data_IF_863616697566
#
_entry.id   IF_863616697566
#
_cell.length_a   1.000
_cell.length_b   1.000
_cell.length_c   1.000
_cell.angle_alpha   90.00
_cell.angle_beta   90.00
_cell.angle_gamma   90.00
#
_symmetry.space_group_name_H-M   'P 1'
#
loop_
_entity.id
_entity.type
_entity.pdbx_description
1 polymer ?
#
# COMPACT_ATOMS: atom_id res chain seq x y z
N UNK A 1 -45.51 47.40 -13.16
CA UNK A 1 -44.31 47.15 -13.31
C UNK A 1 -43.79 46.01 -12.60
N UNK A 2 -43.93 44.99 -12.62
CA UNK A 2 -43.19 43.97 -11.81
C UNK A 2 -42.31 43.84 -11.63
N UNK A 3 -41.66 43.39 -10.29
CA UNK A 3 -40.29 43.25 -9.47
C UNK A 3 -39.70 42.50 -9.79
N UNK A 4 -38.70 42.42 -10.52
CA UNK A 4 -38.15 41.41 -10.95
C UNK A 4 -37.60 40.61 -9.63
N UNK A 5 -37.63 39.88 -9.08
CA UNK A 5 -36.93 39.15 -7.95
C UNK A 5 -35.44 38.68 -8.18
N UNK A 6 -34.28 39.14 -7.33
CA UNK A 6 -33.04 38.76 -8.02
C UNK A 6 -32.73 37.33 -7.78
N UNK A 7 -32.99 36.48 -7.46
CA UNK A 7 -33.19 34.96 -7.37
C UNK A 7 -33.30 34.21 -8.89
N UNK A 8 -33.58 35.28 -9.76
CA UNK A 8 -33.69 34.33 -11.32
C UNK A 8 -32.26 34.17 -11.90
N UNK A 9 -31.77 35.54 -11.61
CA UNK A 9 -30.15 35.96 -11.91
C UNK A 9 -29.04 34.57 -11.58
N UNK A 10 -29.60 34.34 -10.07
CA UNK A 10 -28.34 33.57 -9.16
C UNK A 10 -28.22 32.09 -9.67
N UNK A 11 -29.48 31.43 -9.79
CA UNK A 11 -29.87 29.98 -10.49
C UNK A 11 -28.63 29.58 -11.37
N UNK A 12 -28.40 30.50 -12.98
CA UNK A 12 -27.37 29.98 -13.75
C UNK A 12 -26.21 29.88 -13.09
N UNK A 13 -25.85 31.53 -12.43
CA UNK A 13 -24.25 31.35 -11.86
C UNK A 13 -24.16 30.36 -11.15
N UNK A 14 -24.78 29.73 -9.95
CA UNK A 14 -24.69 28.72 -9.12
C UNK A 14 -24.44 27.33 -10.02
N UNK A 15 -25.35 27.17 -11.20
CA UNK A 15 -25.47 26.17 -11.96
C UNK A 15 -23.87 26.06 -12.49
N UNK A 16 -23.43 27.05 -13.11
CA UNK A 16 -22.53 27.27 -14.06
C UNK A 16 -21.31 26.86 -13.18
N UNK A 17 -21.67 27.37 -11.84
CA UNK A 17 -20.35 27.21 -10.76
C UNK A 17 -20.00 25.65 -10.43
N UNK A 18 -21.23 25.57 -10.24
CA UNK A 18 -20.89 23.53 -10.12
C UNK A 18 -20.62 22.93 -11.07
N UNK A 19 -20.83 23.25 -12.15
CA UNK A 19 -20.67 22.71 -13.15
C UNK A 19 -19.01 22.52 -13.74
N UNK A 20 -18.67 23.72 -13.24
CA UNK A 20 -16.78 23.88 -13.45
C UNK A 20 -16.15 23.21 -12.55
N UNK A 21 -16.92 22.99 -11.16
CA UNK A 21 -16.11 22.12 -9.94
C UNK A 21 -16.12 20.55 -10.44
N UNK A 22 -16.97 20.13 -11.05
CA UNK A 22 -17.51 18.71 -11.45
C UNK A 22 -16.46 18.37 -12.77
N UNK A 23 -15.49 19.20 -12.99
CA UNK A 23 -14.71 19.07 -14.63
C UNK A 23 -13.53 19.30 -14.19
N UNK A 24 -12.84 18.97 -12.91
CA UNK A 24 -11.48 18.25 -12.45
C UNK A 24 -10.83 17.05 -12.76
N UNK A 25 -11.39 16.19 -12.54
CA UNK A 25 -11.07 14.97 -13.02
C UNK A 25 -11.06 14.69 -14.22
N UNK A 26 -11.32 15.32 -15.22
CA UNK A 26 -11.41 14.86 -16.25
C UNK A 26 -10.14 15.56 -17.71
N UNK A 27 -9.44 16.69 -16.73
CA UNK A 27 -8.02 16.88 -17.05
C UNK A 27 -7.17 16.15 -17.25
N UNK A 28 -6.36 15.86 -18.73
CA UNK A 28 -5.60 14.70 -18.48
C UNK A 28 -4.62 15.71 -18.20
N UNK A 29 -3.50 14.97 -17.27
CA UNK A 29 -2.19 15.70 -16.44
C UNK A 29 -2.48 16.03 -15.33
N UNK A 30 -3.33 16.08 -14.68
CA UNK A 30 -3.98 16.72 -13.48
C UNK A 30 -4.55 15.77 -12.21
N UNK A 31 -4.83 14.95 -12.93
CA UNK A 31 -5.44 13.75 -12.07
C UNK A 31 -4.15 13.11 -11.49
N UNK A 32 -4.25 12.05 -10.27
CA UNK A 32 -3.32 11.18 -9.91
C UNK A 32 -3.44 10.15 -11.03
N UNK A 33 -2.02 9.54 -11.17
CA UNK A 33 -1.54 8.71 -12.30
C UNK A 33 -2.32 7.49 -12.20
N UNK A 34 -3.34 7.10 -13.02
CA UNK A 34 -3.99 5.97 -13.00
C UNK A 34 -3.59 4.98 -13.07
N UNK A 35 -1.98 4.67 -13.04
CA UNK A 35 -1.00 3.28 -12.63
C UNK A 35 -0.28 3.68 -11.40
N UNK A 36 -0.84 4.51 -10.25
CA UNK A 36 -0.55 4.32 -9.54
C UNK A 36 -1.73 4.05 -8.31
N UNK A 37 -2.94 4.60 -8.57
CA UNK A 37 -4.22 4.01 -8.70
C UNK A 37 -4.51 2.77 -8.59
N UNK A 38 -4.28 2.33 -10.23
CA UNK A 38 -3.94 1.06 -9.70
C UNK A 38 -3.45 -0.37 -9.11
N UNK A 39 -2.34 0.51 -8.82
CA UNK A 39 -0.97 -0.18 -7.73
C UNK A 39 -1.75 -0.31 -6.34
N UNK A 40 -2.32 1.03 -5.77
CA UNK A 40 -3.00 0.89 -5.10
C UNK A 40 -3.97 -0.14 -4.41
N UNK A 41 -5.10 -0.14 -5.16
CA UNK A 41 -5.99 -0.89 -5.43
C UNK A 41 -5.69 -2.66 -5.47
N UNK A 42 -4.81 -2.83 -6.08
CA UNK A 42 -4.38 -4.27 -6.63
C UNK A 42 -3.22 -4.42 -4.50
N UNK A 43 -2.88 -3.79 -3.94
CA UNK A 43 -2.17 -3.96 -2.94
C UNK A 43 -3.15 -4.15 -1.77
N UNK A 44 -4.16 -3.25 -1.77
CA UNK A 44 -5.50 -3.38 -1.33
C UNK A 44 -6.19 -4.69 -1.52
N UNK A 45 -6.13 -5.20 -2.48
CA UNK A 45 -6.83 -6.64 -2.78
C UNK A 45 -5.83 -7.72 -2.59
N UNK A 46 -4.48 -7.54 -2.46
CA UNK A 46 -3.65 -8.55 -1.59
C UNK A 46 -3.85 -8.71 -0.36
N UNK A 47 -3.81 -7.25 -0.09
CA UNK A 47 -4.21 -7.49 1.79
C UNK A 47 -5.92 -7.87 2.50
N UNK A 48 -6.46 -7.58 1.56
CA UNK A 48 -7.46 -8.78 2.18
C UNK A 48 -7.62 -10.50 1.85
N UNK A 49 -6.98 -10.72 0.61
CA UNK A 49 -6.64 -11.49 0.59
C UNK A 49 -5.92 -12.22 1.65
N UNK A 50 -4.63 -11.80 2.07
CA UNK A 50 -3.82 -12.55 3.34
C UNK A 50 -4.89 -12.99 4.35
N UNK A 51 -5.76 -11.42 4.74
CA UNK A 51 -6.34 -11.59 5.63
C UNK A 51 -7.49 -12.92 5.87
N UNK A 52 -8.19 -13.12 4.79
CA UNK A 52 -9.13 -14.18 4.14
C UNK A 52 -8.10 -15.70 4.27
N UNK A 53 -6.88 -15.64 4.01
CA UNK A 53 -5.72 -16.35 3.98
C UNK A 53 -5.58 -16.67 5.67
N UNK A 54 -5.87 -16.22 6.71
CA UNK A 54 -5.43 -15.91 8.45
C UNK A 54 -3.91 -16.07 8.07
N UNK A 55 -3.42 -15.09 7.18
CA UNK A 55 -1.95 -14.75 6.94
C UNK A 55 -2.31 -13.21 8.22
N UNK A 56 -0.70 -13.64 8.79
CA UNK A 56 -0.65 -12.49 9.71
C UNK A 56 -0.10 -10.72 8.99
N UNK A 57 0.04 -9.90 9.37
CA UNK A 57 0.03 -8.46 8.48
C UNK A 57 1.64 -8.81 7.68
N UNK A 58 2.10 -8.79 8.86
CA UNK A 58 3.78 -8.93 8.72
C UNK A 58 4.36 -10.34 7.75
N UNK A 59 3.59 -11.10 7.58
CA UNK A 59 3.76 -12.24 6.50
C UNK A 59 3.62 -11.67 5.14
N UNK A 60 2.15 -10.91 5.66
CA UNK A 60 1.72 -10.44 3.98
C UNK A 60 2.78 -9.51 3.61
N UNK A 61 3.72 -8.45 4.16
CA UNK A 61 4.36 -7.80 4.15
C UNK A 61 5.58 -8.79 3.35
N UNK A 62 6.08 -9.40 3.90
CA UNK A 62 7.36 -10.24 3.82
C UNK A 62 6.64 -11.05 1.99
N UNK A 63 5.63 -11.70 1.77
CA UNK A 63 5.35 -12.32 0.56
C UNK A 63 5.14 -11.23 -0.57
N UNK A 64 4.70 -9.91 -0.13
CA UNK A 64 4.71 -8.80 -1.36
C UNK A 64 5.60 -7.65 -1.28
N UNK A 65 6.72 -7.52 -1.17
CA UNK A 65 7.73 -6.91 -0.65
C UNK A 65 8.15 -5.35 -1.71
N UNK A 66 6.85 -5.38 -2.74
CA UNK A 66 7.01 -4.44 -3.96
C UNK A 66 5.40 -3.63 -3.72
N UNK A 67 4.48 -4.21 -3.08
CA UNK A 67 2.98 -3.63 -2.50
C UNK A 67 3.54 -2.45 -1.72
N UNK A 68 2.64 -1.30 -2.21
CA UNK A 68 2.34 -0.46 -1.09
C UNK A 68 1.95 -1.04 0.01
N UNK A 69 2.88 -0.50 1.35
CA UNK A 69 2.28 -1.13 2.62
C UNK A 69 1.00 -0.90 3.74
N UNK A 70 1.04 0.91 3.49
CA UNK A 70 -0.36 1.28 3.14
C UNK A 70 -1.66 0.92 2.92
N UNK A 71 -1.68 0.16 1.96
CA UNK A 71 -2.75 -0.17 0.79
C UNK A 71 -2.69 -1.43 1.96
N UNK A 72 -1.83 -2.15 1.20
CA UNK A 72 -1.82 -3.79 1.85
C UNK A 72 -2.34 -3.59 3.16
N UNK A 73 -2.19 -2.75 4.45
CA UNK A 73 -2.18 -2.57 5.30
C UNK A 73 -4.76 -2.35 5.55
N UNK A 74 -4.69 -1.09 4.72
CA UNK A 74 -6.66 -0.65 4.80
C UNK A 74 -6.69 -2.21 4.01
N UNK A 75 -6.27 -2.57 3.03
CA UNK A 75 -7.20 -4.04 2.24
C UNK A 75 -7.45 -5.11 3.49
N UNK A 76 -6.51 -5.49 4.53
CA UNK A 76 -6.32 -6.47 5.54
C UNK A 76 -7.26 -5.73 6.52
N UNK A 77 -7.30 -4.62 6.70
CA UNK A 77 -8.16 -4.22 7.83
C UNK A 77 -9.61 -4.33 7.48
N UNK A 78 -9.96 -3.86 6.67
CA UNK A 78 -10.98 -4.29 5.67
C UNK A 78 -11.66 -4.96 5.43
N UNK A 79 -10.51 -6.41 5.55
CA UNK A 79 -11.49 -8.06 5.68
C UNK A 79 -11.18 -8.03 6.79
N UNK A 80 -10.76 -7.66 7.52
CA UNK A 80 -10.43 -8.14 9.12
C UNK A 80 -12.18 -7.71 9.43
N UNK A 81 -12.43 -6.47 9.82
CA UNK A 81 -13.69 -5.86 9.81
C UNK A 81 -14.91 -6.39 9.11
N UNK A 82 -15.06 -6.74 7.77
CA UNK A 82 -15.75 -7.44 7.11
C UNK A 82 -16.59 -9.35 7.16
N UNK A 83 -15.03 -9.63 7.71
CA UNK A 83 -14.88 -11.45 8.23
C UNK A 83 -15.80 -11.30 9.62
N UNK A 84 -15.44 -10.45 10.77
CA UNK A 84 -15.86 -10.10 11.82
C UNK A 84 -17.26 -10.03 11.76
N UNK A 85 -17.69 -9.17 10.87
CA UNK A 85 -19.31 -9.02 10.74
C UNK A 85 -19.86 -9.69 10.56
N UNK A 86 -19.68 -10.56 9.25
CA UNK A 86 -20.13 -11.68 8.98
C UNK A 86 -20.25 -13.01 9.53
N UNK A 87 -19.10 -12.82 10.70
CA UNK A 87 -18.41 -14.15 11.03
C UNK A 87 -18.21 -15.32 10.37
N UNK A 88 -17.32 -14.82 9.83
CA UNK A 88 -16.69 -15.56 8.19
C UNK A 88 -15.09 -16.02 9.16
N UNK A 89 -15.14 -17.26 9.42
CA UNK A 89 -13.83 -18.02 9.32
C UNK A 89 -13.28 -17.93 7.85
N UNK A 90 -11.54 -17.09 7.67
CA UNK A 90 -10.62 -17.56 7.27
C UNK A 90 -10.22 -19.25 6.94
N UNK A 91 -9.76 -19.25 5.46
CA UNK A 91 -9.26 -20.71 4.69
C UNK A 91 -8.21 -20.26 4.89
N UNK A 92 -7.12 -21.53 5.68
CA UNK A 92 -5.84 -21.38 5.72
C UNK A 92 -4.95 -21.53 4.38
N UNK A 93 -3.94 -21.16 4.00
CA UNK A 93 -3.45 -21.25 2.76
C UNK A 93 -3.09 -22.77 2.51
N UNK A 94 -3.13 -22.61 1.62
CA UNK A 94 -2.29 -24.09 1.41
C UNK A 94 -0.92 -24.31 0.64
N UNK A 95 -0.62 -23.25 0.41
CA UNK A 95 0.96 -22.91 0.25
C UNK A 95 1.67 -22.69 1.29
N UNK A 96 2.77 -23.79 1.98
CA UNK A 96 2.98 -23.81 3.54
C UNK A 96 3.33 -22.42 3.74
N UNK A 97 3.63 -22.88 5.47
CA UNK A 97 4.21 -21.60 5.98
C UNK A 97 5.54 -21.48 5.06
N UNK A 98 5.97 -19.85 4.78
CA UNK A 98 7.16 -19.64 4.05
C UNK A 98 7.55 -19.66 5.60
N UNK A 99 8.87 -20.46 5.58
CA UNK A 99 9.68 -20.38 6.98
C UNK A 99 10.21 -19.11 6.46
N UNK A 100 10.22 -18.02 8.01
CA UNK A 100 10.95 -16.42 8.26
C UNK A 100 12.54 -17.44 7.27
N UNK A 101 12.85 -16.77 6.52
CA UNK A 101 14.35 -17.35 6.47
C UNK A 101 14.98 -17.17 7.81
N UNK A 102 15.61 -18.01 8.62
CA UNK A 102 16.52 -17.88 9.81
C UNK A 102 17.23 -16.70 9.22
N UNK A 103 17.14 -15.97 9.98
CA UNK A 103 18.42 -14.48 9.65
C UNK A 103 19.57 -15.47 10.61
N UNK A 104 20.27 -15.89 9.48
CA UNK A 104 21.70 -16.62 10.00
C UNK A 104 22.32 -15.87 10.50
N UNK A 105 22.47 -15.43 11.87
CA UNK A 105 23.06 -15.06 12.79
C UNK A 105 24.26 -15.84 12.96
N UNK A 106 24.80 -16.04 11.50
CA UNK A 106 26.67 -16.08 11.29
C UNK A 106 26.83 -14.57 11.38
N UNK A 107 27.42 -14.16 12.38
CA UNK A 107 28.20 -12.81 12.08
C UNK A 107 29.43 -13.28 11.04
N UNK A 108 29.66 -13.04 9.70
CA UNK A 108 30.88 -13.18 9.56
C UNK A 108 32.45 -13.09 10.44
N UNK A 109 32.24 -14.23 10.47
CA UNK A 109 33.67 -14.14 11.43
C UNK A 109 34.66 -13.72 10.18
N UNK A 110 35.40 -12.35 10.28
CA UNK A 110 36.21 -11.66 9.45
C UNK A 110 37.50 -12.96 9.83
N UNK A 111 38.07 -13.80 9.36
CA UNK A 111 39.19 -14.56 8.99
C UNK A 111 40.19 -13.62 9.06
N UNK A 112 40.73 -12.76 10.12
CA UNK A 112 42.15 -12.14 10.32
C UNK A 112 43.28 -13.31 8.82
N UNK A 113 43.46 -12.96 7.66
CA UNK A 113 44.02 -13.64 6.62
C UNK A 113 45.60 -13.82 7.77
N UNK A 114 46.24 -14.94 7.79
CA UNK A 114 47.76 -14.66 8.65
C UNK A 114 48.92 -13.70 7.70
N UNK A 115 48.59 -13.76 6.62
CA UNK A 115 48.82 -12.87 5.26
C UNK A 115 49.41 -11.27 5.91
N UNK A 116 48.23 -10.73 6.71
CA UNK A 116 48.10 -9.15 7.10
C UNK A 116 49.08 -8.59 7.87
N UNK A 117 49.17 -9.75 9.07
CA UNK A 117 50.47 -9.62 10.26
C UNK A 117 51.80 -9.70 9.46
N UNK A 118 52.33 -10.05 8.42
CA UNK A 118 53.46 -10.05 7.82
C UNK A 118 53.95 -8.95 7.22
N UNK A 119 53.04 -7.80 6.56
CA UNK A 119 53.09 -6.54 5.77
C UNK A 119 53.71 -5.12 7.30
N UNK A 120 53.21 -5.64 8.31
CA UNK A 120 53.59 -4.39 9.31
C UNK A 120 54.27 -4.92 9.93
N UNK A 121 55.43 -5.31 9.82
CA UNK A 121 56.84 -5.69 10.27
C UNK A 121 58.08 -4.75 9.62
N UNK A 122 57.85 -4.54 8.83
CA UNK A 122 58.89 -4.37 7.64
C UNK A 122 59.13 -2.53 7.68
N UNK A 123 58.57 -1.39 8.02
CA UNK A 123 58.34 -0.12 8.48
C UNK A 123 59.40 0.28 9.59
N UNK A 124 60.53 0.05 9.91
CA UNK A 124 61.37 0.54 10.98
C UNK A 124 62.58 1.25 10.46
#
# INVERSE_FOLDING_TARGET
MVPQSPSIALRPIVLASLLLLAGCDKIPGLGPDPRVAQREEEAKAIGGACRHALRGLEDCYILNPRASKASVFAGWKDMDGYMRENKIEGTPSVLGKVEKPERSERAPEIGTDPRDTAASRNRS
#
